data_IF_323990460892
#
_entry.id   IF_323990460892
#
_cell.length_a   1.000
_cell.length_b   1.000
_cell.length_c   1.000
_cell.angle_alpha   90.00
_cell.angle_beta   90.00
_cell.angle_gamma   90.00
#
_symmetry.space_group_name_H-M   'P 1'
#
loop_
_entity.id
_entity.type
_entity.pdbx_description
1 polymer ?
#
# COMPACT_ATOMS: atom_id res chain seq x y z
N UNK A 1 22.41 10.95 2.29
CA UNK A 1 21.12 10.67 2.76
C UNK A 1 20.65 12.05 3.85
N UNK A 2 19.36 13.20 3.15
CA UNK A 2 18.92 14.03 4.06
C UNK A 2 18.12 13.75 4.93
N UNK A 3 17.66 14.17 6.07
CA UNK A 3 17.15 14.13 6.88
C UNK A 3 16.20 15.20 7.37
N UNK A 4 15.18 15.59 7.40
CA UNK A 4 14.27 16.27 8.43
C UNK A 4 13.87 16.07 9.06
N UNK A 5 13.82 16.28 10.65
CA UNK A 5 12.65 15.94 11.56
C UNK A 5 12.10 16.86 12.22
N UNK A 6 10.85 16.93 13.33
CA UNK A 6 10.52 17.99 14.71
C UNK A 6 10.84 19.13 13.78
N UNK A 7 10.39 19.16 12.01
CA UNK A 7 10.23 20.65 11.98
C UNK A 7 8.84 21.28 11.64
N UNK A 8 8.27 22.18 12.03
CA UNK A 8 6.78 22.63 11.78
C UNK A 8 6.79 23.62 10.86
N UNK A 9 7.96 23.73 10.18
CA UNK A 9 8.10 24.48 8.96
C UNK A 9 9.24 24.24 8.38
N UNK A 10 8.91 23.40 7.08
CA UNK A 10 10.09 23.11 5.86
C UNK A 10 9.85 23.78 4.82
N UNK A 11 10.32 24.90 4.34
CA UNK A 11 10.38 25.39 3.20
C UNK A 11 12.07 25.00 2.41
N UNK A 12 11.74 24.26 1.12
CA UNK A 12 12.84 23.90 0.68
C UNK A 12 13.65 25.05 0.19
N UNK A 13 14.68 25.36 0.20
CA UNK A 13 15.57 26.65 -0.85
C UNK A 13 15.99 26.08 -2.02
N UNK A 14 16.01 26.80 -3.23
CA UNK A 14 16.48 26.42 -4.22
C UNK A 14 18.32 25.89 -4.28
N UNK A 15 18.64 26.50 -3.05
CA UNK A 15 20.30 26.21 -2.80
C UNK A 15 20.02 24.24 -2.53
N UNK A 16 18.69 23.58 -2.39
CA UNK A 16 18.59 22.09 -2.56
C UNK A 16 19.64 21.40 -4.08
N UNK A 17 19.15 21.73 -4.65
CA UNK A 17 19.58 21.77 -6.25
C UNK A 17 21.39 21.72 -5.89
N UNK A 18 21.89 22.04 -4.82
CA UNK A 18 23.25 21.84 -5.03
C UNK A 18 24.05 20.46 -4.67
N UNK A 19 23.24 19.95 -3.64
CA UNK A 19 23.03 18.08 -3.04
C UNK A 19 23.29 16.94 -4.39
N UNK A 20 24.13 17.31 -5.12
CA UNK A 20 24.33 16.15 -6.51
C UNK A 20 24.72 14.94 -5.88
N UNK A 21 25.22 14.37 -4.81
CA UNK A 21 25.27 13.17 -4.04
C UNK A 21 24.08 12.73 -2.91
N UNK A 22 23.16 13.70 -3.23
CA UNK A 22 21.94 13.30 -2.67
C UNK A 22 21.21 11.82 -2.88
N UNK A 23 21.71 10.82 -1.98
CA UNK A 23 20.71 9.35 -2.62
C UNK A 23 19.19 9.46 -2.23
N UNK A 24 19.03 9.63 -1.12
CA UNK A 24 18.04 9.65 -0.29
C UNK A 24 17.32 10.88 0.21
N UNK A 25 16.05 11.65 0.87
CA UNK A 25 15.15 12.78 1.79
C UNK A 25 14.25 11.43 2.54
N UNK A 26 14.24 11.69 3.93
CA UNK A 26 13.39 11.40 4.83
C UNK A 26 13.05 12.52 5.78
N UNK A 27 11.50 12.90 5.57
CA UNK A 27 10.76 13.92 6.14
C UNK A 27 9.66 12.84 7.57
N UNK A 28 10.30 13.16 8.91
CA UNK A 28 9.61 12.62 9.80
C UNK A 28 9.33 13.61 10.59
N UNK A 29 7.90 13.52 11.11
CA UNK A 29 6.85 14.56 11.80
C UNK A 29 6.96 15.86 11.43
N UNK A 30 6.84 16.13 10.58
CA UNK A 30 7.72 17.60 10.05
C UNK A 30 6.29 18.34 9.17
N UNK A 31 6.15 19.25 8.77
CA UNK A 31 5.12 20.09 7.97
C UNK A 31 5.64 20.56 6.93
N UNK A 32 6.00 20.25 5.53
CA UNK A 32 6.30 20.75 4.78
C UNK A 32 5.13 21.88 3.88
N UNK A 33 5.78 23.48 4.24
CA UNK A 33 4.75 24.45 4.04
C UNK A 33 4.98 24.72 2.30
N UNK A 34 6.42 24.46 2.27
CA UNK A 34 6.38 24.43 0.67
C UNK A 34 8.08 23.97 0.52
N UNK A 35 8.00 22.95 -1.22
CA UNK A 35 8.77 22.70 -1.67
C UNK A 35 8.46 22.25 -3.39
N UNK A 36 8.71 24.00 -3.55
CA UNK A 36 9.01 24.70 -4.97
C UNK A 36 8.91 23.72 -6.49
N UNK A 37 8.60 23.83 -7.23
CA UNK A 37 9.30 23.27 -8.54
C UNK A 37 11.06 23.71 -8.98
N UNK A 38 11.50 24.88 -8.85
CA UNK A 38 12.81 25.13 -8.98
C UNK A 38 13.58 24.38 -7.98
N UNK A 39 13.44 23.71 -6.70
CA UNK A 39 13.96 23.23 -6.19
C UNK A 39 13.70 21.24 -5.96
N UNK A 40 12.99 20.85 -7.02
CA UNK A 40 12.54 19.92 -7.84
C UNK A 40 13.79 18.91 -7.37
N UNK A 41 13.34 17.70 -6.93
CA UNK A 41 14.01 16.24 -7.44
C UNK A 41 14.42 16.38 -8.26
N UNK A 42 15.48 16.39 -9.23
CA UNK A 42 15.32 16.25 -11.05
C UNK A 42 16.65 15.40 -10.97
N UNK A 43 16.70 14.81 -11.77
CA UNK A 43 17.94 13.91 -12.74
C UNK A 43 19.28 15.02 -12.57
N UNK A 44 18.84 15.89 -13.39
CA UNK A 44 19.88 16.70 -13.19
C UNK A 44 21.27 17.32 -12.48
N UNK A 45 19.91 17.69 -11.32
CA UNK A 45 20.27 17.89 -9.67
C UNK A 45 20.75 16.81 -8.77
N UNK A 46 20.26 15.92 -8.93
CA UNK A 46 20.06 14.44 -7.89
C UNK A 46 20.13 13.06 -8.55
N UNK A 47 21.28 12.80 -9.70
CA UNK A 47 21.17 11.49 -9.94
C UNK A 47 21.43 10.41 -9.99
N UNK A 48 21.51 10.26 -8.37
CA UNK A 48 22.16 9.25 -7.31
C UNK A 48 20.61 9.22 -6.51
N UNK A 49 19.60 10.19 -6.83
CA UNK A 49 18.67 9.85 -5.51
C UNK A 49 18.07 8.29 -6.18
N UNK A 50 17.38 7.69 -5.04
CA UNK A 50 17.09 6.59 -4.96
C UNK A 50 15.68 6.46 -4.43
N UNK A 51 15.46 6.91 -2.94
CA UNK A 51 14.50 7.01 -2.28
C UNK A 51 14.00 8.29 -1.55
N UNK A 52 12.49 8.53 -1.52
CA UNK A 52 11.86 9.74 -1.10
C UNK A 52 10.72 9.22 -0.39
N UNK A 53 11.13 9.45 1.32
CA UNK A 53 10.32 8.85 2.51
C UNK A 53 9.36 10.12 3.10
N UNK A 54 8.41 9.73 3.54
CA UNK A 54 7.45 11.09 4.31
C UNK A 54 6.79 10.30 4.90
N UNK A 55 7.07 10.80 6.52
CA UNK A 55 6.44 9.91 8.00
C UNK A 55 5.80 10.98 8.95
N UNK A 56 4.87 10.71 9.34
CA UNK A 56 4.01 11.71 10.03
C UNK A 56 4.06 13.28 9.40
N UNK A 57 4.35 13.34 7.96
CA UNK A 57 4.57 14.29 7.45
C UNK A 57 2.88 15.36 6.64
N UNK A 58 2.67 16.91 7.06
CA UNK A 58 1.79 17.01 6.77
C UNK A 58 2.15 18.19 5.55
N UNK A 59 1.72 18.54 4.47
CA UNK A 59 2.07 19.29 3.15
C UNK A 59 0.64 20.33 3.49
N UNK A 60 1.42 21.38 2.32
CA UNK A 60 0.17 22.05 2.29
C UNK A 60 -1.08 21.69 1.55
N UNK A 61 -2.40 21.87 2.28
CA UNK A 61 -3.71 21.84 1.43
C UNK A 61 -3.75 19.99 1.31
N UNK A 62 -3.10 19.48 1.65
CA UNK A 62 -2.64 17.70 1.66
C UNK A 62 -2.49 17.75 0.27
N UNK A 63 -1.82 18.35 -0.49
CA UNK A 63 -1.83 18.35 -1.97
C UNK A 63 0.20 17.88 -2.07
N UNK A 64 0.40 16.99 -3.10
CA UNK A 64 2.11 16.47 -3.12
C UNK A 64 2.85 17.39 -4.09
N UNK A 65 3.91 17.91 -3.18
CA UNK A 65 4.56 18.95 -3.41
C UNK A 65 5.03 19.06 -4.57
N UNK A 66 5.03 20.55 -5.31
CA UNK A 66 5.27 20.39 -6.28
C UNK A 66 7.17 19.82 -6.80
N UNK A 67 7.54 19.92 -5.72
CA UNK A 67 9.34 19.47 -5.96
C UNK A 67 9.35 18.22 -5.84
N UNK A 68 8.18 17.68 -5.78
CA UNK A 68 7.69 15.60 -6.14
C UNK A 68 7.72 15.49 -7.75
N UNK A 69 7.28 16.44 -8.80
CA UNK A 69 6.43 16.40 -9.59
C UNK A 69 7.35 16.89 -11.07
N UNK A 70 8.87 17.03 -10.97
CA UNK A 70 9.50 17.13 -11.79
C UNK A 70 9.10 15.89 -13.11
N UNK A 71 9.15 17.20 -14.22
CA UNK A 71 9.74 16.42 -15.43
C UNK A 71 10.92 15.42 -15.92
N UNK A 72 11.83 15.80 -15.08
CA UNK A 72 13.23 15.10 -15.27
C UNK A 72 13.58 14.25 -14.02
N UNK A 73 12.91 13.11 -13.94
CA UNK A 73 12.81 12.72 -12.78
C UNK A 73 14.45 11.68 -12.37
N UNK A 74 15.00 11.55 -11.04
CA UNK A 74 16.27 10.71 -11.12
C UNK A 74 16.27 8.91 -11.84
N UNK A 75 16.64 8.65 -12.66
CA UNK A 75 16.32 7.61 -13.30
C UNK A 75 16.92 6.33 -12.02
N UNK A 76 17.48 6.61 -10.99
CA UNK A 76 17.58 5.47 -9.83
C UNK A 76 16.45 5.54 -9.22
N UNK A 77 15.20 6.49 -8.90
CA UNK A 77 14.25 6.83 -7.72
C UNK A 77 13.22 6.02 -8.30
N UNK A 78 13.35 4.81 -7.24
CA UNK A 78 11.97 3.73 -7.73
C UNK A 78 11.48 3.74 -6.29
N UNK A 79 11.91 4.40 -5.15
CA UNK A 79 11.21 3.96 -3.90
C UNK A 79 10.44 5.33 -3.20
N UNK A 80 9.02 5.29 -3.12
CA UNK A 80 8.25 6.36 -2.47
C UNK A 80 7.28 5.72 -1.50
N UNK A 81 7.84 6.47 -0.51
CA UNK A 81 7.26 6.35 0.56
C UNK A 81 6.48 6.81 1.78
N UNK A 82 5.27 7.20 1.34
CA UNK A 82 4.43 8.19 2.34
C UNK A 82 3.58 7.34 3.32
N UNK A 83 3.41 7.59 4.61
CA UNK A 83 2.95 7.19 5.86
C UNK A 83 2.76 8.33 6.87
N UNK A 84 1.53 8.01 7.27
CA UNK A 84 0.61 9.03 7.98
C UNK A 84 0.92 10.41 7.35
N UNK A 85 0.09 11.08 6.04
CA UNK A 85 0.04 12.03 5.66
C UNK A 85 -1.10 12.75 5.43
N UNK A 86 -1.30 13.90 4.94
CA UNK A 86 -2.64 14.59 4.54
C UNK A 86 -2.76 14.31 3.30
N UNK A 87 -2.24 13.41 2.43
CA UNK A 87 -2.22 13.50 0.97
C UNK A 87 -3.91 12.83 0.84
N UNK A 88 -4.62 13.95 -0.02
CA UNK A 88 -6.26 13.48 -0.71
C UNK A 88 -5.93 13.33 -2.06
N UNK A 89 -4.74 13.44 -2.77
CA UNK A 89 -5.34 13.31 -3.85
C UNK A 89 -3.83 13.52 -4.54
N UNK A 90 -3.21 12.68 -5.71
CA UNK A 90 -2.11 12.75 -6.91
C UNK A 90 -2.52 13.74 -8.13
N UNK A 91 -1.27 14.26 -8.83
CA UNK A 91 -1.29 14.82 -10.08
C UNK A 91 -2.22 13.56 -11.26
N UNK A 92 -2.82 13.99 -12.34
CA UNK A 92 -3.47 12.91 -12.93
C UNK A 92 -2.53 12.38 -14.25
N UNK A 93 -1.31 13.32 -14.11
CA UNK A 93 -0.05 13.01 -15.10
C UNK A 93 1.55 12.16 -14.26
N UNK A 94 0.54 11.86 -12.79
CA UNK A 94 2.20 11.62 -12.05
C UNK A 94 2.79 10.30 -12.36
N UNK A 95 2.21 9.58 -13.52
CA UNK A 95 3.41 8.33 -14.28
C UNK A 95 3.95 8.88 -15.22
N UNK A 96 3.94 9.66 -15.79
CA UNK A 96 5.02 10.80 -16.50
C UNK A 96 6.06 11.16 -15.88
N UNK A 97 6.18 11.33 -14.70
CA UNK A 97 6.70 11.54 -13.45
C UNK A 97 7.28 10.66 -12.74
N UNK A 98 7.28 10.18 -12.37
CA UNK A 98 7.14 9.45 -11.47
C UNK A 98 7.80 7.51 -12.45
N UNK A 99 9.02 6.88 -12.05
CA UNK A 99 9.17 5.41 -12.90
C UNK A 99 8.03 4.61 -13.11
N UNK A 100 8.52 4.23 -14.40
CA UNK A 100 7.32 2.90 -14.34
C UNK A 100 8.17 1.69 -13.50
N UNK A 101 7.24 0.54 -12.61
CA UNK A 101 8.12 0.01 -11.81
C UNK A 101 8.30 0.15 -10.48
N UNK A 102 8.20 1.54 -9.91
CA UNK A 102 8.95 2.31 -8.53
C UNK A 102 7.84 1.41 -7.19
N UNK A 103 8.42 1.41 -6.73
CA UNK A 103 7.88 0.99 -5.48
C UNK A 103 6.76 2.54 -4.85
N UNK A 104 5.49 1.86 -4.45
CA UNK A 104 4.94 3.11 -4.10
C UNK A 104 3.69 2.26 -2.86
N UNK A 105 4.17 3.12 -1.84
CA UNK A 105 3.64 3.00 -0.98
C UNK A 105 2.80 4.08 -0.20
N UNK A 106 1.58 4.56 0.26
CA UNK A 106 0.90 5.93 0.34
C UNK A 106 -0.35 5.17 1.12
N UNK A 107 0.61 5.45 2.40
CA UNK A 107 -0.28 4.50 3.82
C UNK A 107 -0.56 5.32 4.87
N UNK A 108 -1.82 5.20 5.60
CA UNK A 108 -2.66 6.41 6.04
C UNK A 108 -3.02 7.94 5.84
N UNK A 109 -3.04 7.86 4.95
CA UNK A 109 -3.00 9.30 4.27
C UNK A 109 -4.65 9.51 3.89
N UNK A 110 -4.91 10.70 3.16
CA UNK A 110 -6.33 10.99 2.77
C UNK A 110 -7.06 10.51 1.72
N UNK A 111 -6.68 9.51 0.44
CA UNK A 111 -7.09 9.12 -0.47
C UNK A 111 -8.31 8.88 -0.66
N UNK A 112 -9.66 9.34 -1.04
CA UNK A 112 -10.58 8.67 -0.89
C UNK A 112 -11.22 7.37 -2.07
N UNK A 113 -10.15 7.09 -2.88
CA UNK A 113 -10.26 6.82 -4.44
C UNK A 113 -8.92 6.19 -4.28
N UNK A 114 -8.81 4.99 -5.55
CA UNK A 114 -7.42 4.85 -5.73
C UNK A 114 -7.15 5.84 -7.19
N UNK A 115 -5.99 6.34 -6.95
CA UNK A 115 -5.37 7.61 -8.47
C UNK A 115 -5.19 6.41 -9.80
N UNK A 116 -6.05 6.81 -10.49
CA UNK A 116 -5.41 5.95 -11.94
C UNK A 116 -3.80 6.34 -12.10
N UNK A 117 -3.76 7.58 -11.87
CA UNK A 117 -2.04 7.72 -11.82
C UNK A 117 -1.13 6.69 -11.69
N UNK A 118 -1.35 6.24 -9.84
CA UNK A 118 -0.60 5.44 -9.63
C UNK A 118 -0.85 3.71 -9.87
N UNK A 119 -2.04 3.67 -10.83
CA UNK A 119 -2.22 2.43 -11.09
C UNK A 119 -1.00 2.30 -12.77
N UNK A 120 -1.25 3.54 -13.37
CA UNK A 120 -0.42 3.56 -14.76
C UNK A 120 1.26 3.78 -14.27
N UNK A 121 1.75 3.81 -13.04
CA UNK A 121 3.37 3.20 -12.62
C UNK A 121 3.62 1.93 -12.97
N UNK A 122 2.44 1.31 -12.80
CA UNK A 122 3.04 -0.17 -12.82
C UNK A 122 3.67 -0.53 -11.32
N UNK A 123 3.33 -0.72 -10.25
CA UNK A 123 4.22 -0.78 -9.03
C UNK A 123 4.37 -2.57 -8.80
N UNK A 124 5.50 -2.77 -8.33
CA UNK A 124 5.50 -4.07 -8.10
C UNK A 124 5.02 -4.50 -6.91
N UNK A 125 5.76 -3.20 -5.86
CA UNK A 125 4.72 -3.11 -4.55
C UNK A 125 4.00 -2.00 -4.30
N UNK A 126 1.99 -2.01 -4.28
CA UNK A 126 1.85 -1.21 -4.10
C UNK A 126 0.85 -1.41 -2.57
N UNK A 127 0.72 -0.45 -1.98
CA UNK A 127 -0.09 -0.10 -0.74
C UNK A 127 -0.58 1.23 -0.36
N UNK A 128 -2.02 1.33 -0.25
CA UNK A 128 -3.02 2.17 -0.06
C UNK A 128 -3.23 1.82 1.53
N UNK A 129 -2.86 0.80 2.40
CA UNK A 129 -3.04 1.01 3.76
C UNK A 129 -3.64 2.35 4.41
N UNK A 130 -4.90 1.86 5.37
CA UNK A 130 -5.23 2.76 6.39
C UNK A 130 -5.97 4.18 5.41
N UNK A 131 -5.96 4.32 4.14
CA UNK A 131 -6.73 5.40 3.35
C UNK A 131 -8.15 5.34 3.80
N UNK A 132 -8.90 6.44 3.55
CA UNK A 132 -10.04 5.82 3.37
C UNK A 132 -11.26 5.62 2.10
N UNK A 133 -10.49 4.63 1.67
CA UNK A 133 -11.03 4.26 -0.07
C UNK A 133 -12.08 3.04 0.22
N UNK A 134 -13.15 3.64 -0.18
CA UNK A 134 -14.11 2.68 0.36
C UNK A 134 -14.39 1.55 -1.28
N UNK A 135 -14.03 2.35 -2.59
CA UNK A 135 -14.06 1.47 -3.71
C UNK A 135 -12.75 1.02 -4.24
N UNK A 136 -12.94 -0.01 -5.30
CA UNK A 136 -11.45 -0.48 -5.83
C UNK A 136 -11.78 -0.69 -7.01
N UNK A 137 -11.31 0.36 -8.18
CA UNK A 137 -11.21 -0.40 -9.67
C UNK A 137 -10.48 -1.69 -9.81
N UNK A 138 -11.15 -2.60 -10.81
CA UNK A 138 -10.75 -3.89 -10.78
C UNK A 138 -9.40 -4.13 -11.38
N UNK A 139 -8.64 -2.72 -11.81
CA UNK A 139 -7.39 -2.44 -12.85
C UNK A 139 -5.93 -2.79 -11.62
N UNK A 140 -6.61 -2.40 -10.23
CA UNK A 140 -5.71 -2.73 -9.22
C UNK A 140 -5.42 -4.06 -8.78
N UNK A 141 -5.60 -4.66 -9.26
CA UNK A 141 -5.35 -6.25 -9.52
C UNK A 141 -4.70 -6.64 -10.78
N UNK A 142 -4.59 -6.17 -11.98
CA UNK A 142 -4.53 -6.08 -13.25
C UNK A 142 -3.12 -5.98 -13.27
N UNK A 143 -2.46 -4.81 -12.32
CA UNK A 143 -1.02 -4.12 -12.82
C UNK A 143 -0.14 -5.29 -12.80
N UNK A 144 0.49 -5.13 -14.35
CA UNK A 144 1.85 -6.11 -14.65
C UNK A 144 2.88 -5.67 -13.74
N UNK A 145 3.20 -7.39 -13.41
CA UNK A 145 4.54 -6.94 -12.27
C UNK A 145 4.34 -6.73 -10.89
N UNK A 146 2.85 -6.45 -10.71
CA UNK A 146 2.80 -6.69 -8.84
C UNK A 146 2.58 -8.01 -8.33
N UNK A 147 3.38 -7.63 -7.72
CA UNK A 147 3.57 -8.82 -6.11
C UNK A 147 2.92 -8.80 -5.34
N UNK A 148 2.74 -7.88 -4.63
CA UNK A 148 2.45 -7.33 -3.37
C UNK A 148 1.28 -6.44 -3.08
N UNK A 149 0.09 -6.52 -2.73
CA UNK A 149 -0.99 -5.30 -2.79
C UNK A 149 -1.37 -5.05 -1.45
N UNK A 150 -1.51 -3.49 -0.89
CA UNK A 150 -1.50 -3.47 0.69
C UNK A 150 -3.40 -2.96 0.48
N UNK A 151 -4.47 -3.18 0.78
CA UNK A 151 -5.25 -2.43 1.04
C UNK A 151 -6.11 -2.80 2.42
N UNK A 152 -5.43 -3.09 3.41
CA UNK A 152 -6.05 -3.13 4.70
C UNK A 152 -6.50 -1.93 5.30
N UNK A 153 -7.15 -2.03 6.47
CA UNK A 153 -7.89 -0.92 6.71
C UNK A 153 -8.31 0.35 5.74
N UNK A 154 -8.40 0.18 5.20
CA UNK A 154 -9.56 1.08 4.56
C UNK A 154 -10.86 0.59 4.44
N UNK A 155 -12.12 1.57 3.81
CA UNK A 155 -13.41 1.49 4.19
C UNK A 155 -14.41 0.30 3.18
N UNK A 156 -13.32 -0.73 2.39
CA UNK A 156 -13.69 -1.47 1.45
C UNK A 156 -14.62 -2.23 2.16
N UNK A 157 -15.92 -2.95 1.64
CA UNK A 157 -16.68 -4.18 1.60
C UNK A 157 -16.89 -5.54 1.03
N UNK A 158 -15.98 -5.29 -0.02
CA UNK A 158 -15.71 -6.48 -1.55
C UNK A 158 -14.34 -5.38 -1.81
N UNK A 159 -13.89 -6.95 -2.36
CA UNK A 159 -12.68 -6.58 -3.45
C UNK A 159 -13.69 -6.79 -4.99
N UNK A 160 -13.63 -5.74 -6.14
CA UNK A 160 -14.05 -5.88 -7.23
C UNK A 160 -14.17 -7.54 -7.98
N UNK A 161 -15.16 -7.72 -8.38
CA UNK A 161 -16.00 -9.12 -9.20
C UNK A 161 -14.99 -9.02 -10.55
N UNK A 162 -14.65 -8.06 -11.42
CA UNK A 162 -14.96 -8.18 -12.60
C UNK A 162 -13.47 -7.81 -12.95
N UNK A 163 -12.38 -9.01 -11.99
CA UNK A 163 -11.04 -8.74 -12.30
C UNK A 163 -10.67 -9.66 -13.29
N UNK A 164 -10.23 -9.50 -14.40
CA UNK A 164 -10.42 -10.31 -15.95
C UNK A 164 -8.76 -10.60 -16.14
N UNK A 165 -8.09 -9.33 -15.82
CA UNK A 165 -6.29 -9.85 -16.59
C UNK A 165 -5.50 -10.02 -14.98
N UNK A 166 -5.99 -10.59 -14.11
CA UNK A 166 -5.33 -10.85 -13.18
C UNK A 166 -3.82 -11.08 -13.28
N UNK A 167 -3.07 -10.21 -12.72
CA UNK A 167 -1.65 -9.66 -12.35
C UNK A 167 -1.06 -11.08 -12.08
N UNK A 168 -0.17 -11.74 -13.28
CA UNK A 168 0.41 -13.21 -13.17
C UNK A 168 1.54 -13.42 -11.87
N UNK A 169 2.18 -12.32 -11.63
CA UNK A 169 2.74 -12.27 -10.40
C UNK A 169 2.39 -12.00 -8.69
N UNK A 170 1.32 -11.45 -8.88
CA UNK A 170 0.18 -11.28 -7.65
C UNK A 170 0.52 -12.69 -6.64
N UNK A 171 1.15 -12.58 -5.54
CA UNK A 171 1.26 -13.45 -4.56
C UNK A 171 0.48 -13.54 -3.06
N UNK A 172 0.04 -12.00 -2.98
CA UNK A 172 0.29 -11.31 -1.77
C UNK A 172 -1.00 -10.20 -1.69
N UNK A 173 -1.71 -10.01 -1.07
CA UNK A 173 -2.89 -9.37 -0.59
C UNK A 173 -3.22 -9.19 0.93
N UNK A 174 -2.95 -7.94 1.35
CA UNK A 174 -3.30 -7.74 2.69
C UNK A 174 -4.82 -6.53 2.71
N UNK A 175 -5.82 -6.92 3.24
CA UNK A 175 -6.98 -6.73 3.54
C UNK A 175 -7.90 -6.34 4.99
N UNK A 176 -6.54 -6.31 5.98
CA UNK A 176 -6.90 -6.55 7.38
C UNK A 176 -7.29 -5.00 8.05
N UNK A 177 -8.72 -5.47 8.48
CA UNK A 177 -9.29 -4.47 9.45
C UNK A 177 -9.91 -4.18 8.43
N UNK A 178 -10.70 -4.42 7.15
CA UNK A 178 -11.70 -3.88 6.24
C UNK A 178 -12.95 -4.85 6.75
N UNK A 179 -13.98 -4.47 6.03
CA UNK A 179 -15.17 -5.07 6.12
C UNK A 179 -15.46 -6.46 5.20
N UNK A 180 -14.38 -6.70 4.85
CA UNK A 180 -14.43 -7.88 3.66
C UNK A 180 -15.51 -9.21 4.45
N UNK A 181 -15.94 -10.01 3.53
CA UNK A 181 -16.75 -11.21 4.47
C UNK A 181 -16.80 -12.33 3.47
N UNK A 182 -16.47 -12.09 1.66
CA UNK A 182 -15.86 -13.10 0.90
C UNK A 182 -14.89 -12.77 -0.07
N UNK A 183 -14.88 -13.90 -0.66
CA UNK A 183 -13.62 -13.42 -1.63
C UNK A 183 -14.26 -14.02 -3.08
N UNK A 184 -14.33 -13.58 -4.50
CA UNK A 184 -14.54 -14.21 -5.70
C UNK A 184 -13.93 -14.42 -6.11
N UNK A 185 -14.39 -15.39 -7.32
CA UNK A 185 -13.70 -16.82 -8.04
C UNK A 185 -12.24 -16.76 -8.02
N UNK A 186 -12.16 -15.47 -9.16
CA UNK A 186 -10.86 -15.22 -9.59
C UNK A 186 -9.72 -15.35 -8.71
N UNK A 187 -9.66 -15.02 -7.14
CA UNK A 187 -8.82 -15.25 -5.91
C UNK A 187 -8.20 -17.01 -5.78
N UNK A 188 -9.06 -17.40 -6.63
CA UNK A 188 -8.39 -19.26 -6.62
C UNK A 188 -7.38 -19.19 -7.14
N UNK A 189 -7.18 -18.25 -7.99
CA UNK A 189 -6.35 -18.22 -9.15
C UNK A 189 -4.86 -17.94 -8.50
N UNK A 190 -4.55 -16.91 -7.00
CA UNK A 190 -3.60 -16.47 -6.68
C UNK A 190 -3.34 -17.87 -5.33
N UNK A 191 -4.04 -18.31 -5.11
CA UNK A 191 -3.85 -19.71 -4.29
C UNK A 191 -2.80 -20.52 -4.84
N UNK A 192 -1.95 -20.57 -3.85
CA UNK A 192 -0.76 -21.45 -4.04
C UNK A 192 0.46 -21.12 -5.03
N UNK A 193 0.62 -19.48 -5.29
CA UNK A 193 1.63 -19.06 -5.75
C UNK A 193 2.62 -18.91 -4.91
N UNK A 194 3.42 -19.02 -5.32
CA UNK A 194 5.24 -18.68 -4.28
C UNK A 194 5.49 -17.29 -4.31
N UNK A 195 5.49 -17.14 -3.27
CA UNK A 195 5.87 -15.34 -3.41
C UNK A 195 7.55 -15.43 -3.08
N UNK A 196 7.86 -14.30 -3.87
CA UNK A 196 8.91 -14.35 -3.75
C UNK A 196 10.27 -13.92 -3.17
N UNK A 197 9.32 -13.51 -1.77
CA UNK A 197 9.96 -12.84 -0.40
C UNK A 197 9.37 -13.87 0.26
N UNK A 198 9.24 -15.09 0.10
CA UNK A 198 9.17 -15.97 0.90
C UNK A 198 7.36 -15.71 1.97
N UNK A 199 6.97 -15.11 1.84
CA UNK A 199 5.66 -14.35 2.50
C UNK A 199 4.93 -15.90 3.18
N UNK A 200 4.17 -15.94 3.89
CA UNK A 200 3.81 -17.57 4.46
C UNK A 200 2.15 -17.96 3.76
N UNK A 201 1.65 -17.05 3.68
CA UNK A 201 0.43 -16.66 3.22
C UNK A 201 -0.39 -15.91 1.98
N UNK A 202 -0.96 -16.25 1.47
CA UNK A 202 -1.91 -15.81 0.42
C UNK A 202 -2.01 -14.33 0.68
N UNK A 203 -3.70 -14.49 1.61
CA UNK A 203 -4.04 -13.32 2.24
C UNK A 203 -4.22 -13.23 3.83
N UNK A 204 -3.77 -11.67 4.00
CA UNK A 204 -3.94 -11.44 5.08
C UNK A 204 -4.94 -10.72 4.89
N UNK A 205 -5.96 -11.04 6.28
CA UNK A 205 -7.48 -10.85 6.92
C UNK A 205 -8.25 -10.84 7.69
N UNK A 206 -6.44 -10.56 8.76
CA UNK A 206 -6.79 -10.12 10.29
C UNK A 206 -8.00 -9.09 10.44
N UNK A 207 -8.79 -9.36 11.50
CA UNK A 207 -10.18 -8.20 12.15
C UNK A 207 -11.31 -8.41 10.91
N UNK A 208 -11.30 -8.82 9.60
CA UNK A 208 -12.23 -8.71 8.44
C UNK A 208 -13.29 -9.78 9.09
N UNK A 209 -14.77 -9.27 8.29
CA UNK A 209 -15.85 -9.99 8.79
C UNK A 209 -15.66 -11.76 8.36
N UNK A 210 -15.08 -11.62 7.33
CA UNK A 210 -14.35 -12.90 6.72
C UNK A 210 -13.61 -14.08 7.88
N UNK A 211 -12.77 -13.40 8.54
CA UNK A 211 -12.11 -14.02 9.47
C UNK A 211 -12.69 -14.36 10.97
N UNK A 212 -13.87 -13.25 11.25
CA UNK A 212 -14.55 -13.77 11.58
C UNK A 212 -15.75 -15.11 12.10
N UNK A 213 -15.98 -15.11 10.66
CA UNK A 213 -16.72 -16.46 10.01
C UNK A 213 -16.16 -17.38 10.29
N UNK A 214 -14.39 -17.36 9.49
CA UNK A 214 -13.65 -18.82 9.28
C UNK A 214 -13.88 -19.10 11.25
N UNK A 215 -13.24 -17.96 12.43
CA UNK A 215 -13.46 -18.61 13.81
C UNK A 215 -14.65 -19.09 14.00
N UNK A 216 -15.68 -19.07 13.36
CA UNK A 216 -17.43 -18.81 13.90
C UNK A 216 -17.22 -20.73 13.41
N UNK A 217 -16.86 -20.94 12.27
CA UNK A 217 -17.20 -22.49 11.48
C UNK A 217 -16.14 -22.99 12.26
N UNK A 218 -14.75 -22.83 12.80
CA UNK A 218 -13.67 -22.96 13.19
C UNK A 218 -13.98 -23.82 14.57
N UNK A 219 -15.12 -23.16 15.47
CA UNK A 219 -15.61 -23.39 16.84
C UNK A 219 -16.44 -24.10 16.91
N UNK A 220 -17.36 -24.60 15.18
CA UNK A 220 -18.64 -24.92 15.60
C UNK A 220 -19.80 -23.87 15.92
N UNK A 221 -19.48 -22.64 16.31
CA UNK A 221 -20.96 -21.80 16.28
C UNK A 221 -21.80 -21.39 15.24
N UNK A 222 -20.79 -21.41 14.16
CA UNK A 222 -21.43 -21.89 12.88
C UNK A 222 -21.32 -22.43 11.52
N UNK A 223 -22.47 -22.98 10.65
CA UNK A 223 -21.91 -23.96 9.99
C UNK A 223 -21.62 -23.16 8.56
N UNK A 224 -21.40 -22.20 8.25
CA UNK A 224 -21.74 -21.34 6.83
C UNK A 224 -20.84 -20.38 7.54
N UNK A 225 -20.14 -19.53 6.01
CA UNK A 225 -19.81 -17.80 6.04
C UNK A 225 -20.96 -16.88 6.24
N UNK A 226 -21.31 -15.68 6.76
CA UNK A 226 -22.69 -15.10 6.94
C UNK A 226 -22.46 -14.24 5.53
N UNK A 227 -22.21 -14.15 4.73
CA UNK A 227 -22.03 -13.47 3.21
C UNK A 227 -22.94 -14.50 2.39
N UNK A 228 -24.32 -13.95 1.78
CA UNK A 228 -25.27 -14.42 1.03
C UNK A 228 -24.57 -15.42 0.19
N UNK A 229 -24.46 -16.26 -0.55
CA UNK A 229 -24.20 -17.65 -1.17
C UNK A 229 -24.68 -17.31 -2.99
N UNK A 230 -23.25 -17.01 -3.74
CA UNK A 230 -23.10 -16.45 -4.73
C UNK A 230 -22.34 -17.58 -5.47
N UNK A 231 -22.89 -18.18 -6.86
CA UNK A 231 -22.37 -18.75 -7.30
C UNK A 231 -20.66 -18.63 -8.17
N UNK A 232 -19.84 -17.48 -8.11
CA UNK A 232 -19.25 -16.76 -8.47
C UNK A 232 -18.36 -16.72 -7.25
N UNK A 233 -18.50 -16.81 -6.28
CA UNK A 233 -17.57 -16.52 -4.92
C UNK A 233 -16.61 -17.88 -5.15
N UNK A 234 -15.41 -17.72 -4.28
CA UNK A 234 -14.08 -18.40 -4.43
C UNK A 234 -14.49 -20.01 -3.60
N UNK A 235 -14.38 -20.84 -4.78
CA UNK A 235 -14.29 -22.27 -4.41
C UNK A 235 -13.91 -22.72 -3.26
N UNK A 236 -12.87 -22.11 -3.30
CA UNK A 236 -11.89 -22.68 -1.91
C UNK A 236 -11.88 -22.13 -0.33
N UNK A 237 -11.84 -20.81 -0.68
CA UNK A 237 -12.00 -19.98 0.48
C UNK A 237 -13.51 -19.47 0.68
N UNK A 238 -14.76 -19.74 0.04
CA UNK A 238 -16.16 -19.45 0.57
C UNK A 238 -16.49 -21.30 0.74
N UNK A 239 -15.88 -21.73 1.44
CA UNK A 239 -16.00 -23.55 0.94
C UNK A 239 -16.19 -23.68 2.59
N UNK A 240 -17.32 -24.02 3.17
CA UNK A 240 -17.10 -24.47 4.73
C UNK A 240 -16.50 -25.36 5.55
N UNK A 241 -16.61 -26.78 4.78
CA UNK A 241 -15.99 -27.70 4.84
C UNK A 241 -14.34 -27.71 5.15
N UNK A 242 -14.13 -26.60 3.97
CA UNK A 242 -11.80 -26.30 4.15
C UNK A 242 -11.92 -25.28 4.88
N UNK A 243 -13.46 -24.93 5.71
CA UNK A 243 -12.52 -23.41 7.05
C UNK A 243 -12.37 -24.47 8.26
N UNK A 244 -12.83 -25.77 8.85
CA UNK A 244 -12.58 -26.23 9.92
C UNK A 244 -10.60 -26.90 10.31
N UNK A 245 -10.66 -27.05 11.21
CA UNK A 245 -9.39 -27.53 11.84
C UNK A 245 -8.31 -28.25 10.55
N UNK A 246 -8.88 -28.99 10.46
CA UNK A 246 -8.41 -30.08 8.50
C UNK A 246 -8.37 -29.45 7.62
N UNK A 247 -8.82 -28.38 7.19
CA UNK A 247 -9.27 -27.60 5.90
C UNK A 247 -8.05 -26.85 5.45
N UNK A 248 -8.38 -26.65 4.14
CA UNK A 248 -6.75 -26.21 3.71
C UNK A 248 -7.13 -24.59 3.90
N UNK A 249 -7.76 -23.70 4.28
CA UNK A 249 -8.05 -22.74 3.58
C UNK A 249 -7.15 -21.54 4.77
N UNK A 250 -6.28 -22.40 5.94
CA UNK A 250 -5.14 -21.94 6.78
C UNK A 250 -4.00 -21.63 6.27
N UNK A 251 -3.91 -22.65 4.56
CA UNK A 251 -2.84 -22.57 4.02
C UNK A 251 -2.42 -21.15 3.35
N UNK A 252 -3.60 -20.77 2.91
CA UNK A 252 -3.82 -19.61 2.56
C UNK A 252 -4.02 -18.30 2.80
N UNK A 253 -5.11 -18.52 3.81
CA UNK A 253 -5.52 -17.04 5.06
C UNK A 253 -4.84 -17.10 6.29
N UNK A 254 -4.03 -15.85 6.40
CA UNK A 254 -3.73 -15.28 8.16
C UNK A 254 -4.61 -14.31 8.20
N UNK A 255 -5.69 -14.82 9.53
CA UNK A 255 -6.14 -14.26 10.25
C UNK A 255 -5.93 -13.64 11.56
N UNK A 256 -4.40 -13.97 11.94
CA UNK A 256 -3.82 -13.35 13.00
C UNK A 256 -3.68 -11.19 12.98
N UNK A 257 -3.29 -10.96 14.04
CA UNK A 257 -3.51 -9.59 14.49
C UNK A 257 -2.00 -8.83 13.24
N UNK A 258 -2.38 -7.91 12.75
CA UNK A 258 -1.47 -6.93 12.09
C UNK A 258 0.01 -7.38 12.63
N UNK A 259 0.62 -8.08 11.78
CA UNK A 259 2.70 -7.77 12.16
C UNK A 259 3.35 -6.99 10.81
N UNK A 260 3.76 -5.89 11.56
CA UNK A 260 4.78 -4.72 10.77
C UNK A 260 5.24 -5.38 9.67
N UNK A 261 4.97 -4.69 8.37
CA UNK A 261 5.96 -5.16 7.10
C UNK A 261 5.12 -6.31 6.44
N UNK A 262 4.18 -7.20 7.47
CA UNK A 262 3.54 -8.33 6.92
C UNK A 262 1.74 -7.90 6.08
N UNK A 263 1.13 -7.88 7.64
CA UNK A 263 -0.26 -8.00 7.95
C UNK A 263 -0.18 -6.21 7.90
N UNK A 264 0.38 -5.91 8.90
CA UNK A 264 0.45 -4.16 8.75
C UNK A 264 0.74 -3.32 8.34
N UNK A 265 1.10 -1.90 8.34
CA UNK A 265 1.28 -1.43 7.66
C UNK A 265 3.00 -1.89 6.97
N UNK A 266 2.92 -1.76 5.68
CA UNK A 266 4.68 -2.30 5.12
C UNK A 266 5.59 -1.56 5.21
N UNK A 267 5.09 0.06 5.35
CA UNK A 267 6.14 0.96 6.20
C UNK A 267 6.58 0.94 7.64
N UNK A 268 7.80 0.27 7.85
CA UNK A 268 8.08 -0.07 9.34
C UNK A 268 7.94 1.02 10.45
N UNK A 269 6.97 1.50 10.55
CA UNK A 269 6.48 2.60 10.88
C UNK A 269 6.74 2.52 12.71
N UNK A 270 6.71 1.56 13.61
CA UNK A 270 6.92 1.53 14.80
C UNK A 270 8.28 1.61 15.17
N UNK A 271 9.15 0.96 13.98
CA UNK A 271 10.74 1.24 14.15
C UNK A 271 11.14 2.36 14.18
N UNK A 272 10.67 2.94 12.75
CA UNK A 272 11.02 4.49 12.78
C UNK A 272 10.40 5.01 13.61
N UNK A 273 9.42 5.18 14.48
CA UNK A 273 8.95 6.21 15.64
C UNK A 273 9.74 5.71 17.04
N UNK A 274 10.49 4.62 17.32
CA UNK A 274 11.27 3.78 18.25
C UNK A 274 12.61 4.58 17.80
N UNK A 275 13.12 4.95 16.27
CA UNK A 275 13.85 5.34 16.31
C UNK A 275 14.14 7.63 15.99
N UNK A 276 13.13 7.30 16.60
CA UNK A 276 12.79 9.31 15.99
C UNK A 276 12.19 9.51 17.31
N UNK A 277 12.52 8.77 18.44
CA UNK A 277 12.08 9.46 19.42
C UNK A 277 13.15 10.63 20.01
N UNK A 278 12.42 12.27 20.17
CA UNK A 278 13.00 13.22 20.89
C UNK A 278 13.27 12.49 22.32
N UNK A 279 14.33 12.25 22.61
CA UNK A 279 15.51 12.15 23.95
C UNK A 279 15.51 13.51 24.30
N UNK A 280 14.94 13.63 25.72
CA UNK A 280 14.92 14.63 26.35
C UNK A 280 16.37 15.08 26.88
#
# INVERSE_FOLDING_TARGET
>A
MMVIKHCPLVDIPDTFNEFHQLISVKVYNSTIVEWRESAAITNTNHPAFLSLMLVRTNMTNGELPAGFQSSDPPLNLYDYEFCITNLREVPDDLDVKWLTGSYVIIEYSQLQTVPQALLRIMPPYFSLIGNPISELPPEIFEIEGLTDLGIGDTNIRELPHNVTQLSSTLTSIYVEGTSISYFWSWTDEILGRVSIRDIPRVIYAGHTVYCGDLEKILTKSANSFSAVANPDFSSRLMNPPEAGLEGNIWSFVDCNPAVSGLSGPLYPLEAEDNQNVLHS
#
